data_IF_469667794501
#
_entry.id   IF_469667794501
#
_cell.length_a   1.000
_cell.length_b   1.000
_cell.length_c   1.000
_cell.angle_alpha   90.00
_cell.angle_beta   90.00
_cell.angle_gamma   90.00
#
_symmetry.space_group_name_H-M   'P 1'
#
loop_
_entity.id
_entity.type
_entity.pdbx_description
1 polymer ?
#
# COMPACT_ATOMS: atom_id res chain seq x y z
N UNK A 1 -24.33 -0.87 4.76
CA UNK A 1 -24.43 0.39 3.59
C UNK A 1 -22.80 0.69 2.73
N UNK A 2 -23.13 0.40 1.61
CA UNK A 2 -21.77 0.88 0.85
C UNK A 2 -21.19 2.19 0.82
N UNK A 3 -20.42 2.83 1.62
CA UNK A 3 -20.43 4.35 1.75
C UNK A 3 -20.14 4.74 0.29
N UNK A 4 -20.84 6.73 0.22
CA UNK A 4 -20.31 6.83 -1.16
C UNK A 4 -18.54 6.43 -1.58
N UNK A 5 -18.69 6.32 -3.12
CA UNK A 5 -17.38 6.71 -2.97
C UNK A 5 -16.36 7.80 -2.96
N UNK A 6 -15.75 7.55 -2.07
CA UNK A 6 -14.75 8.62 -1.71
C UNK A 6 -13.46 8.61 -2.16
N UNK A 7 -13.41 9.46 -3.67
CA UNK A 7 -12.16 9.46 -4.03
C UNK A 7 -10.68 10.33 -3.31
N UNK A 8 -11.29 10.82 -2.36
CA UNK A 8 -9.97 11.19 -1.71
C UNK A 8 -9.21 10.73 -0.85
N UNK A 9 -9.47 9.12 -0.26
CA UNK A 9 -9.14 8.31 -0.27
C UNK A 9 -7.79 7.61 -0.80
N UNK A 10 -8.40 7.12 -1.95
CA UNK A 10 -7.56 6.76 -3.25
C UNK A 10 -6.51 7.80 -4.03
N UNK A 11 -6.53 9.10 -3.63
CA UNK A 11 -5.56 10.07 -4.20
C UNK A 11 -4.67 10.13 -2.83
N UNK A 12 -4.69 9.72 -1.55
CA UNK A 12 -3.49 10.10 -0.66
C UNK A 12 -3.01 8.79 -0.25
N UNK A 13 -3.54 7.96 -1.02
CA UNK A 13 -3.13 5.89 -1.33
C UNK A 13 -2.04 6.49 -2.74
N UNK A 14 -2.56 7.16 -3.77
CA UNK A 14 -1.54 7.25 -4.89
C UNK A 14 -0.75 8.01 -4.80
N UNK A 15 -0.60 8.74 -4.06
CA UNK A 15 0.08 10.34 -3.44
C UNK A 15 1.52 9.32 -2.70
N UNK A 16 0.62 8.86 -2.19
CA UNK A 16 2.09 7.71 -1.04
C UNK A 16 2.62 6.89 -1.92
N UNK A 17 2.29 5.93 -2.62
CA UNK A 17 2.48 5.15 -2.82
C UNK A 17 3.50 5.60 -4.67
N UNK A 18 3.21 6.45 -5.15
CA UNK A 18 4.22 6.98 -6.04
C UNK A 18 5.40 8.11 -5.68
N UNK A 19 5.31 8.31 -4.11
CA UNK A 19 6.40 9.43 -3.53
C UNK A 19 7.29 8.03 -2.91
N UNK A 20 6.59 6.55 -2.45
CA UNK A 20 7.34 5.68 -2.35
C UNK A 20 8.26 5.37 -3.69
N UNK A 21 7.27 4.76 -4.99
CA UNK A 21 7.89 3.97 -5.71
C UNK A 21 9.36 5.35 -6.36
N UNK A 22 9.05 6.23 -6.64
CA UNK A 22 9.98 7.58 -7.01
C UNK A 22 11.00 7.67 -5.99
N UNK A 23 11.37 7.26 -4.95
CA UNK A 23 12.58 7.24 -3.86
C UNK A 23 12.86 6.05 -3.85
N UNK A 24 12.83 4.87 -4.63
CA UNK A 24 13.07 3.86 -3.47
C UNK A 24 14.63 3.64 -4.04
N UNK A 25 15.03 3.72 -4.95
CA UNK A 25 16.47 4.00 -5.30
C UNK A 25 17.28 4.72 -4.31
N UNK A 26 17.18 5.56 -3.47
CA UNK A 26 17.49 6.40 -2.61
C UNK A 26 17.48 6.33 -1.13
N UNK A 27 17.07 4.93 -0.94
CA UNK A 27 16.88 4.74 0.54
C UNK A 27 17.43 3.80 0.47
N UNK A 28 17.54 3.51 2.68
CA UNK A 28 18.19 2.12 3.30
C UNK A 28 17.64 1.50 2.83
N UNK A 29 18.24 0.10 2.30
CA UNK A 29 17.72 -1.34 2.09
C UNK A 29 16.81 -1.77 3.39
N UNK A 30 17.29 -1.50 4.52
CA UNK A 30 16.72 -1.94 5.72
C UNK A 30 16.43 -0.29 7.02
N UNK A 31 15.01 -0.55 7.22
CA UNK A 31 14.85 0.15 8.19
C UNK A 31 15.92 0.69 9.30
N UNK A 32 16.21 1.76 10.09
CA UNK A 32 16.94 2.19 10.81
C UNK A 32 16.03 1.86 12.09
N UNK A 33 16.38 1.92 13.70
CA UNK A 33 16.26 1.50 14.66
C UNK A 33 14.88 2.54 15.05
N UNK A 34 15.01 3.71 14.68
CA UNK A 34 13.92 4.56 14.88
C UNK A 34 12.69 4.49 14.27
N UNK A 35 13.08 4.28 12.50
CA UNK A 35 11.80 3.82 12.03
C UNK A 35 11.44 2.75 12.46
N UNK A 36 11.63 1.04 13.17
CA UNK A 36 11.18 0.33 13.74
C UNK A 36 10.40 1.14 14.64
N UNK A 37 11.37 1.70 15.57
CA UNK A 37 10.35 1.83 17.13
C UNK A 37 9.09 2.69 16.95
N UNK A 38 9.33 3.26 15.84
CA UNK A 38 7.95 4.64 15.74
C UNK A 38 6.86 3.47 15.01
N UNK A 39 6.81 2.03 14.99
CA UNK A 39 5.79 0.85 14.58
C UNK A 39 4.94 1.20 15.87
N UNK A 40 5.36 1.27 17.35
CA UNK A 40 4.78 1.41 18.32
C UNK A 40 3.58 2.52 18.77
N UNK A 41 2.99 3.22 17.19
CA UNK A 41 2.25 4.25 17.22
C UNK A 41 1.55 3.16 16.35
N UNK A 42 1.12 1.95 16.17
CA UNK A 42 0.10 1.43 15.90
C UNK A 42 -0.52 0.19 16.44
N UNK A 43 0.20 0.12 17.65
CA UNK A 43 -0.03 -0.24 18.65
C UNK A 43 -0.84 0.00 19.75
N UNK A 44 -2.38 0.80 19.42
CA UNK A 44 -3.40 0.96 20.51
C UNK A 44 -4.72 0.31 20.41
N UNK A 45 -5.19 0.28 21.48
CA UNK A 45 -6.55 -0.29 21.54
C UNK A 45 -8.10 0.00 19.84
N UNK A 46 -7.83 -1.15 19.62
CA UNK A 46 -8.94 -0.35 18.47
C UNK A 46 -10.39 0.59 19.32
N UNK A 47 -10.42 1.62 18.34
CA UNK A 47 -11.53 2.40 18.66
C UNK A 47 -12.52 2.39 18.85
N UNK A 48 -13.44 2.60 19.62
CA UNK A 48 -15.02 2.72 19.33
C UNK A 48 -15.63 2.75 18.52
N UNK A 49 -14.85 4.00 17.66
CA UNK A 49 -15.90 4.80 16.22
C UNK A 49 -14.52 4.39 15.57
N UNK A 50 -15.43 4.91 14.12
CA UNK A 50 -14.11 4.80 13.13
C UNK A 50 -13.35 6.30 12.55
N UNK A 51 -11.99 5.78 12.34
CA UNK A 51 -11.09 6.94 11.87
C UNK A 51 -11.60 7.35 10.64
N UNK A 52 -11.37 8.79 10.42
CA UNK A 52 -11.36 9.05 9.09
C UNK A 52 -10.45 8.21 8.05
N UNK A 53 -10.55 7.89 6.92
CA UNK A 53 -10.15 7.06 6.24
C UNK A 53 -8.54 7.35 5.43
N UNK A 54 -8.48 8.71 5.21
CA UNK A 54 -7.40 9.52 4.55
C UNK A 54 -6.15 9.27 5.83
N UNK A 55 -6.72 10.11 7.14
CA UNK A 55 -5.80 9.76 8.18
C UNK A 55 -5.24 8.66 8.49
N UNK A 56 -5.84 7.34 8.26
CA UNK A 56 -5.62 6.32 8.66
C UNK A 56 -4.54 6.17 7.83
N UNK A 57 -5.04 5.99 5.94
CA UNK A 57 -3.51 5.92 5.08
C UNK A 57 -2.40 7.04 5.14
N UNK A 58 -2.81 7.86 5.66
CA UNK A 58 -1.64 9.42 6.26
C UNK A 58 -0.68 8.37 7.28
N UNK A 59 -1.08 7.77 8.41
CA UNK A 59 -0.36 7.26 9.48
C UNK A 59 0.32 6.18 8.82
N UNK A 60 -0.55 5.26 7.74
CA UNK A 60 0.27 4.26 7.35
C UNK A 60 1.45 4.40 6.40
N UNK A 61 1.29 5.40 5.91
CA UNK A 61 2.57 5.89 5.07
C UNK A 61 3.59 6.41 5.93
N UNK A 62 3.09 7.65 6.47
CA UNK A 62 4.16 7.73 7.49
C UNK A 62 5.15 7.18 8.85
N UNK A 63 4.29 6.45 9.15
CA UNK A 63 5.29 4.94 10.07
C UNK A 63 5.71 3.79 9.71
N UNK A 64 4.79 3.45 8.91
CA UNK A 64 5.16 2.25 8.08
C UNK A 64 5.71 2.45 6.76
N UNK A 65 5.46 3.32 6.09
CA UNK A 65 6.49 3.23 4.99
C UNK A 65 8.04 3.58 5.32
N UNK A 66 8.47 4.42 6.21
CA UNK A 66 10.00 4.31 6.53
C UNK A 66 10.71 3.26 7.12
N UNK A 67 9.43 2.41 7.84
CA UNK A 67 9.87 0.98 8.43
C UNK A 67 9.68 -0.16 7.76
N UNK A 68 9.57 -0.30 6.26
CA UNK A 68 9.68 -1.02 5.23
C UNK A 68 10.79 -1.60 5.01
N UNK A 69 11.31 -2.60 4.58
CA UNK A 69 12.73 -2.85 3.80
C UNK A 69 12.50 -2.67 2.04
N UNK A 70 13.70 -2.04 1.98
CA UNK A 70 13.13 -1.72 0.60
C UNK A 70 13.82 -2.98 -0.48
N UNK A 71 13.07 -3.69 -0.73
CA UNK A 71 13.54 -4.93 -1.83
C UNK A 71 13.13 -5.37 -2.98
N UNK A 72 12.43 -3.90 -3.42
CA UNK A 72 11.96 -3.45 -4.91
C UNK A 72 13.66 -2.41 -5.53
N UNK A 73 14.17 -2.26 -4.53
CA UNK A 73 15.39 -0.67 -4.80
C UNK A 73 16.52 -2.14 -5.29
N UNK A 74 17.79 -1.51 -6.25
CA UNK A 74 18.65 -2.01 -6.61
C UNK A 74 20.00 -2.68 -5.84
N UNK A 75 19.46 -2.19 -4.72
CA UNK A 75 20.69 -2.52 -3.94
C UNK A 75 20.55 -3.48 -2.60
N UNK A 76 19.26 -4.06 -2.79
CA UNK A 76 18.44 -5.25 -1.94
C UNK A 76 19.20 -6.78 -2.39
N UNK A 77 19.75 -7.45 -1.78
CA UNK A 77 20.30 -8.66 -2.39
C UNK A 77 20.23 -9.93 -0.53
N UNK A 78 19.35 -9.91 -0.36
CA UNK A 78 18.76 -10.73 0.29
C UNK A 78 17.69 -11.24 0.23
N UNK A 79 17.57 -12.88 0.11
CA UNK A 79 16.69 -13.80 0.30
C UNK A 79 15.99 -13.96 -1.20
N UNK A 80 15.06 -14.63 -1.33
CA UNK A 80 13.80 -14.54 -2.73
C UNK A 80 12.39 -14.06 -2.52
N UNK A 81 12.91 -13.00 -2.54
CA UNK A 81 11.95 -11.88 -2.66
C UNK A 81 11.31 -11.62 -3.57
N UNK A 82 11.75 -11.23 -4.58
CA UNK A 82 11.48 -10.68 -5.31
C UNK A 82 10.95 -9.11 -5.99
N UNK A 83 10.74 -8.09 -6.58
CA UNK A 83 10.34 -7.03 -6.99
C UNK A 83 9.31 -6.98 -7.85
N UNK A 84 7.99 -5.90 -7.61
CA UNK A 84 6.95 -5.57 -8.47
C UNK A 84 7.29 -5.17 -9.32
N UNK A 85 6.95 -5.12 -10.61
CA UNK A 85 7.58 -4.50 -12.21
C UNK A 85 6.33 -3.71 -11.82
N UNK A 86 6.47 -2.03 -12.56
CA UNK A 86 5.36 -1.27 -12.60
C UNK A 86 4.04 -1.62 -13.17
N UNK A 87 4.38 -1.92 -14.32
CA UNK A 87 3.10 -2.09 -15.02
C UNK A 87 2.44 -3.41 -14.07
N UNK A 88 3.32 -4.16 -13.38
CA UNK A 88 2.67 -5.41 -12.50
C UNK A 88 1.62 -4.60 -11.39
N UNK A 89 2.18 -3.76 -10.94
CA UNK A 89 1.40 -2.83 -9.75
C UNK A 89 0.38 -1.61 -10.65
N UNK A 90 0.72 -1.29 -11.59
CA UNK A 90 -0.35 -0.85 -12.00
C UNK A 90 -1.95 -1.71 -12.45
N UNK A 91 -1.68 -2.65 -13.13
CA UNK A 91 -2.47 -3.79 -13.39
C UNK A 91 -3.53 -4.28 -11.78
N UNK A 92 -2.38 -4.74 -10.65
CA UNK A 92 -3.18 -4.82 -9.69
C UNK A 92 -4.07 -3.65 -9.25
N UNK A 93 -3.40 -2.88 -9.00
CA UNK A 93 -4.08 -1.40 -8.47
C UNK A 93 -5.64 -1.56 -9.64
N UNK A 94 -5.84 -1.79 -11.12
CA UNK A 94 -7.19 -1.76 -12.10
C UNK A 94 -7.75 -3.43 -11.25
N UNK A 95 -7.35 -4.32 -11.00
CA UNK A 95 -8.01 -5.25 -10.84
C UNK A 95 -8.48 -5.03 -9.54
N UNK A 96 -7.98 -4.26 -8.52
CA UNK A 96 -8.76 -4.14 -7.26
C UNK A 96 -9.76 -3.17 -7.22
N UNK A 97 -9.54 -2.16 -8.59
CA UNK A 97 -10.67 -1.16 -8.31
C UNK A 97 -11.84 -1.70 -9.28
N UNK A 98 -11.97 -2.84 -10.07
CA UNK A 98 -13.08 -3.11 -11.18
C UNK A 98 -13.61 -4.20 -9.70
N UNK A 99 -13.21 -4.33 -8.87
CA UNK A 99 -13.58 -5.18 -7.98
C UNK A 99 -14.65 -6.45 -8.47
N UNK A 100 -14.19 -7.70 -9.20
CA UNK A 100 -14.91 -8.57 -9.74
C UNK A 100 -14.86 -9.47 -9.54
N UNK A 101 -16.24 -9.95 -9.81
CA UNK A 101 -16.09 -11.93 -9.13
C UNK A 101 -16.05 -12.97 -10.58
N UNK A 102 -15.27 -13.58 -10.77
CA UNK A 102 -15.08 -14.26 -11.70
C UNK A 102 -15.56 -15.70 -11.66
N UNK A 103 -16.83 -15.99 -10.62
CA UNK A 103 -17.11 -17.28 -10.79
C UNK A 103 -17.50 -17.50 -12.14
N UNK A 104 -18.45 -16.78 -12.62
CA UNK A 104 -19.31 -17.06 -13.72
C UNK A 104 -18.95 -15.94 -15.18
N UNK A 105 -18.86 -16.57 -16.32
CA UNK A 105 -18.88 -15.14 -17.11
C UNK A 105 -19.66 -14.02 -16.89
N UNK A 106 -21.27 -14.56 -16.69
CA UNK A 106 -22.12 -12.97 -16.62
C UNK A 106 -21.96 -12.48 -15.14
N UNK A 107 -20.49 -13.07 -14.29
CA UNK A 107 -20.46 -12.14 -13.24
C UNK A 107 -19.35 -11.01 -13.87
N UNK A 108 -18.85 -11.84 -14.31
CA UNK A 108 -17.39 -10.93 -14.82
C UNK A 108 -17.00 -11.73 -16.14
N UNK A 109 -17.21 -10.97 -17.66
CA UNK A 109 -17.07 -11.52 -18.32
C UNK A 109 -15.02 -11.05 -18.83
N UNK A 110 -14.77 -10.58 -18.10
CA UNK A 110 -13.30 -9.82 -18.41
C UNK A 110 -12.64 -10.77 -17.53
N UNK A 111 -12.56 -11.49 -16.70
CA UNK A 111 -11.97 -11.88 -15.61
C UNK A 111 -12.45 -13.69 -15.70
N UNK A 112 -13.14 -14.11 -16.85
CA UNK A 112 -12.89 -15.34 -17.38
C UNK A 112 -12.99 -15.65 -18.58
#
# INVERSE_FOLDING_TARGET
MVGEPDPDVLEVAVAAALAYVRGIDDRRVFPDAAAVEALAAFDEPLPEHGTDATDTLRLLDEIGGPATVASTGPTYFGFVTGGTHPAALGASWLADAWDQNAALPAMSPVAT
#
